data_IF_717452688056
#
_entry.id   IF_717452688056
#
_cell.length_a   1.000
_cell.length_b   1.000
_cell.length_c   1.000
_cell.angle_alpha   90.00
_cell.angle_beta   90.00
_cell.angle_gamma   90.00
#
_symmetry.space_group_name_H-M   'P 1'
#
loop_
_entity.id
_entity.type
_entity.pdbx_description
1 polymer ?
#
# COMPACT_ATOMS: atom_id res chain seq x y z
N UNK A 1 -32.68 5.27 3.80
CA UNK A 1 -31.77 5.46 3.34
C UNK A 1 -30.14 5.56 3.84
N UNK A 2 -30.61 6.33 5.11
CA UNK A 2 -29.48 6.15 6.38
C UNK A 2 -29.55 5.50 7.13
N UNK A 3 -30.15 4.15 6.70
CA UNK A 3 -30.26 3.25 8.26
C UNK A 3 -29.41 1.82 8.67
N UNK A 4 -28.36 2.28 8.89
CA UNK A 4 -27.28 1.07 9.37
C UNK A 4 -26.69 0.40 8.50
N UNK A 5 -26.70 0.68 7.00
CA UNK A 5 -26.04 -0.17 6.06
C UNK A 5 -24.54 0.58 6.15
N UNK A 6 -24.76 1.69 5.37
CA UNK A 6 -23.47 2.26 5.01
C UNK A 6 -22.34 2.28 5.67
N UNK A 7 -22.31 2.28 7.21
CA UNK A 7 -21.48 2.14 7.76
C UNK A 7 -21.01 1.35 7.88
N UNK A 8 -21.46 0.14 7.82
CA UNK A 8 -21.26 -1.37 8.01
C UNK A 8 -20.27 -1.83 6.67
N UNK A 9 -20.60 -1.38 5.36
CA UNK A 9 -19.89 -1.37 4.01
C UNK A 9 -18.60 -0.58 4.07
N UNK A 10 -18.67 0.35 4.69
CA UNK A 10 -17.24 1.45 4.74
C UNK A 10 -16.16 0.64 5.81
N UNK A 11 -16.86 -0.03 6.85
CA UNK A 11 -15.94 -0.66 7.84
C UNK A 11 -15.41 -2.22 7.07
N UNK A 12 -16.35 -2.95 6.62
CA UNK A 12 -15.79 -4.07 5.66
C UNK A 12 -14.57 -3.67 4.52
N UNK A 13 -15.04 -2.56 4.07
CA UNK A 13 -13.92 -2.08 2.70
C UNK A 13 -12.67 -0.92 3.51
N UNK A 14 -12.84 -0.56 4.81
CA UNK A 14 -11.69 -0.10 5.31
C UNK A 14 -10.82 -1.46 5.71
N UNK A 15 -11.40 -1.94 6.60
CA UNK A 15 -10.62 -3.28 7.06
C UNK A 15 -9.94 -4.03 5.83
N UNK A 16 -10.70 -4.63 4.67
CA UNK A 16 -9.87 -4.57 3.58
C UNK A 16 -8.93 -4.00 2.66
N UNK A 17 -8.35 -3.13 3.01
CA UNK A 17 -7.37 -1.95 2.43
C UNK A 17 -6.98 -1.99 3.61
N UNK A 18 -6.67 -1.98 4.90
CA UNK A 18 -6.29 -1.82 6.02
C UNK A 18 -4.86 -2.77 6.17
N UNK A 19 -5.31 -4.23 5.41
CA UNK A 19 -5.09 -5.86 5.76
C UNK A 19 -4.20 -5.66 4.50
N UNK A 20 -4.83 -5.62 3.86
CA UNK A 20 -3.82 -5.78 2.26
C UNK A 20 -2.76 -4.59 2.26
N UNK A 21 -2.50 -3.76 2.90
CA UNK A 21 -1.76 -2.93 2.12
C UNK A 21 -0.71 -3.18 3.76
N UNK A 22 -1.26 -3.46 5.20
CA UNK A 22 -0.50 -3.80 6.26
C UNK A 22 0.16 -5.13 6.14
N UNK A 23 -0.37 -6.48 5.42
CA UNK A 23 0.17 -7.20 4.95
C UNK A 23 1.77 -7.34 3.72
N UNK A 24 1.38 -6.01 3.00
CA UNK A 24 2.41 -5.48 1.71
C UNK A 24 3.42 -4.91 2.67
N UNK A 25 3.35 -4.33 3.32
CA UNK A 25 4.08 -3.42 4.52
C UNK A 25 5.00 -4.80 4.61
N UNK A 26 4.21 -5.62 5.65
CA UNK A 26 5.24 -6.42 6.68
C UNK A 26 6.07 -7.39 5.62
N UNK A 27 5.62 -7.82 4.42
CA UNK A 27 6.27 -8.53 3.65
C UNK A 27 7.12 -7.87 2.73
N UNK A 28 6.62 -6.86 1.79
CA UNK A 28 7.35 -5.94 1.22
C UNK A 28 8.68 -5.27 1.43
N UNK A 29 8.15 -4.83 2.57
CA UNK A 29 9.21 -3.60 3.41
C UNK A 29 10.79 -4.23 3.51
N UNK A 30 10.75 -5.61 4.37
CA UNK A 30 11.92 -6.42 4.11
C UNK A 30 12.40 -6.86 3.39
N UNK A 31 11.33 -7.78 2.33
CA UNK A 31 12.30 -7.86 0.84
C UNK A 31 12.75 -7.30 0.00
N UNK A 32 12.27 -5.60 -0.05
CA UNK A 32 12.51 -4.42 -0.51
C UNK A 32 13.56 -4.30 -0.25
N UNK A 33 14.16 -4.00 1.79
CA UNK A 33 15.59 -3.55 2.20
C UNK A 33 16.40 -5.02 1.90
N UNK A 34 15.98 -6.10 1.85
CA UNK A 34 17.04 -7.04 1.57
C UNK A 34 17.39 -7.45 0.25
N UNK A 35 16.80 -6.87 -0.22
CA UNK A 35 17.32 -6.90 -2.11
C UNK A 35 18.12 -5.39 -2.31
N UNK A 36 17.56 -4.39 -1.75
CA UNK A 36 18.53 -3.06 -1.67
C UNK A 36 20.02 -3.27 -1.46
N UNK A 37 19.93 -4.29 -0.37
CA UNK A 37 21.01 -4.19 0.39
C UNK A 37 21.99 -5.41 0.12
N UNK A 38 21.69 -6.30 -0.70
CA UNK A 38 22.07 -7.62 -1.31
C UNK A 38 22.13 -7.77 -2.60
N UNK A 39 23.61 -7.49 -3.42
CA UNK A 39 23.15 -8.02 -4.93
C UNK A 39 22.99 -9.28 -5.23
N UNK A 40 23.29 -10.33 -4.56
CA UNK A 40 22.27 -11.55 -4.66
C UNK A 40 21.12 -11.68 -4.87
N UNK A 41 20.76 -11.03 -3.49
CA UNK A 41 18.96 -11.25 -3.75
C UNK A 41 18.37 -10.43 -4.61
N UNK A 42 18.92 -9.18 -4.90
CA UNK A 42 18.65 -8.31 -5.82
C UNK A 42 19.04 -9.13 -7.32
N UNK A 43 19.48 -9.25 -7.69
CA UNK A 43 19.78 -10.64 -8.92
C UNK A 43 18.65 -11.66 -8.94
N UNK A 44 18.22 -12.02 -8.09
CA UNK A 44 17.05 -13.26 -8.01
C UNK A 44 15.90 -12.64 -7.87
N UNK A 45 15.73 -12.08 -7.29
CA UNK A 45 13.90 -11.10 -6.80
C UNK A 45 13.61 -10.16 -7.82
N UNK A 46 14.97 -9.14 -7.99
CA UNK A 46 14.21 -7.73 -8.96
C UNK A 46 13.55 -8.78 -10.21
N UNK A 47 14.32 -9.47 -11.09
CA UNK A 47 14.03 -9.84 -12.37
C UNK A 47 12.26 -10.05 -12.20
N UNK A 48 12.15 -11.26 -11.38
CA UNK A 48 11.16 -12.14 -10.82
C UNK A 48 9.61 -10.48 -10.63
N UNK A 49 10.04 -9.64 -10.10
CA UNK A 49 9.09 -8.59 -9.36
C UNK A 49 9.02 -7.74 -10.98
N UNK A 50 10.31 -7.58 -11.72
CA UNK A 50 10.02 -6.80 -12.51
C UNK A 50 8.83 -7.37 -14.00
N UNK A 51 9.26 -8.87 -13.84
CA UNK A 51 8.30 -9.75 -14.77
C UNK A 51 6.52 -9.92 -14.37
N UNK A 52 6.62 -10.12 -12.93
CA UNK A 52 5.11 -10.46 -12.21
C UNK A 52 4.60 -8.70 -12.10
N UNK A 53 5.21 -7.58 -11.81
CA UNK A 53 4.45 -6.07 -11.77
C UNK A 53 3.45 -6.21 -13.00
N UNK A 54 3.70 -5.85 -14.22
CA UNK A 54 2.58 -5.65 -15.45
C UNK A 54 1.71 -6.62 -15.54
N UNK A 55 1.68 -7.33 -15.14
CA UNK A 55 0.63 -8.83 -14.99
C UNK A 55 -0.70 -8.34 -14.88
N UNK A 56 -1.85 -8.48 -15.39
CA UNK A 56 -2.69 -7.40 -14.91
C UNK A 56 -3.88 -8.45 -14.00
N UNK A 57 -3.32 -8.34 -12.77
CA UNK A 57 -3.70 -9.01 -11.22
C UNK A 57 -5.13 -9.08 -11.27
N UNK A 58 -5.72 -8.16 -11.75
CA UNK A 58 -7.30 -7.68 -11.58
C UNK A 58 -8.06 -8.98 -11.88
N UNK A 59 -7.51 -9.28 -13.19
CA UNK A 59 -7.92 -10.73 -14.02
C UNK A 59 -8.21 -12.15 -13.28
N UNK A 60 -7.15 -11.68 -12.33
CA UNK A 60 -7.35 -12.83 -11.17
C UNK A 60 -8.22 -13.37 -10.08
N UNK A 61 -8.99 -12.40 -10.16
CA UNK A 61 -10.17 -12.05 -8.83
C UNK A 61 -10.89 -13.20 -9.14
N UNK A 62 -11.05 -13.98 -10.35
CA UNK A 62 -12.15 -15.33 -10.50
C UNK A 62 -11.59 -16.35 -9.68
N UNK A 63 -10.19 -16.24 -10.36
CA UNK A 63 -9.07 -17.43 -9.56
C UNK A 63 -9.12 -17.55 -8.07
N UNK A 64 -8.86 -16.33 -7.16
CA UNK A 64 -8.95 -16.18 -5.90
C UNK A 64 -10.04 -16.51 -5.36
N UNK A 65 -11.07 -15.93 -5.88
CA UNK A 65 -12.44 -16.07 -5.83
C UNK A 65 -12.64 -17.71 -5.30
N UNK A 66 -11.93 -18.58 -6.37
CA UNK A 66 -12.47 -20.14 -6.08
C UNK A 66 -11.42 -21.16 -5.30
N UNK A 67 -10.11 -20.15 -5.24
CA UNK A 67 -9.44 -21.10 -4.10
C UNK A 67 -9.46 -20.32 -2.68
N UNK A 68 -9.99 -18.83 -2.39
CA UNK A 68 -10.10 -18.89 -1.51
C UNK A 68 -11.60 -18.58 -0.73
N UNK A 69 -12.24 -18.90 -1.30
CA UNK A 69 -13.39 -17.85 -1.69
C UNK A 69 -14.19 -16.85 -1.85
N UNK A 70 -15.70 -16.45 -1.91
CA UNK A 70 -15.93 -15.07 -2.42
C UNK A 70 -16.21 -14.10 -0.63
N UNK A 71 -15.45 -14.55 -0.06
CA UNK A 71 -15.25 -13.77 1.08
C UNK A 71 -14.39 -12.25 1.27
N UNK A 72 -13.97 -12.08 2.26
CA UNK A 72 -13.12 -10.76 2.40
C UNK A 72 -11.52 -11.38 1.89
N UNK A 73 -10.96 -12.48 2.01
CA UNK A 73 -9.79 -13.25 1.67
C UNK A 73 -9.65 -12.52 0.65
N UNK A 74 -10.15 -13.19 -0.68
CA UNK A 74 -9.97 -13.13 -1.98
C UNK A 74 -10.10 -11.47 -2.38
N UNK A 75 -10.45 -10.55 -2.05
CA UNK A 75 -10.49 -9.03 -2.11
C UNK A 75 -9.31 -8.64 -1.53
N UNK A 76 -9.08 -9.23 -0.06
CA UNK A 76 -7.67 -8.81 0.21
C UNK A 76 -6.06 -9.72 -0.51
N UNK A 77 -6.42 -10.39 -0.72
CA UNK A 77 -4.55 -11.08 -1.68
C UNK A 77 -5.20 -10.64 -2.88
N UNK A 78 -6.06 -10.18 -3.66
CA UNK A 78 -6.17 -9.26 -5.06
C UNK A 78 -4.75 -8.06 -4.52
N UNK A 79 -6.12 -7.15 -3.90
CA UNK A 79 -5.21 -5.86 -3.28
C UNK A 79 -3.44 -6.27 -2.98
N UNK A 80 -3.54 -7.11 -2.00
CA UNK A 80 -1.84 -7.06 -1.67
C UNK A 80 -1.16 -7.37 -2.99
N UNK A 81 -1.91 -8.99 -3.93
CA UNK A 81 -0.77 -8.76 -5.16
C UNK A 81 -0.70 -7.81 -5.59
N UNK A 82 -1.25 -6.62 -5.97
CA UNK A 82 -1.35 -5.66 -6.57
C UNK A 82 0.36 -4.54 -6.12
N UNK A 83 -0.25 -4.48 -4.44
CA UNK A 83 0.68 -3.53 -4.35
C UNK A 83 1.99 -4.26 -3.53
N UNK A 84 2.61 -5.46 -3.51
CA UNK A 84 3.48 -5.94 -2.85
C UNK A 84 4.33 -5.74 -4.00
N UNK A 85 4.75 -6.23 -5.13
CA UNK A 85 5.68 -5.45 -5.82
C UNK A 85 6.20 -3.78 -5.96
N UNK A 86 4.67 -2.96 -6.03
CA UNK A 86 5.39 -1.78 -6.04
C UNK A 86 6.24 -1.34 -4.74
N UNK A 87 5.69 -1.65 -3.46
CA UNK A 87 5.99 -1.49 -1.63
C UNK A 87 8.14 -2.00 -2.21
N UNK A 88 8.08 -3.09 -2.33
CA UNK A 88 9.00 -4.02 -3.09
C UNK A 88 10.22 -3.21 -3.78
N UNK A 89 10.36 -2.90 -5.05
CA UNK A 89 10.76 -2.03 -5.72
C UNK A 89 11.04 -0.55 -5.03
N UNK A 90 9.87 0.02 -4.62
CA UNK A 90 10.23 1.39 -4.25
C UNK A 90 10.84 1.32 -2.93
N UNK A 91 11.03 0.60 -2.01
CA UNK A 91 11.92 0.35 -0.95
C UNK A 91 13.27 -0.45 -1.90
N UNK A 92 13.64 -1.18 -2.30
CA UNK A 92 14.37 -1.50 -2.75
C UNK A 92 15.70 -0.34 -3.47
N UNK A 93 14.73 0.27 -4.14
CA UNK A 93 15.35 1.76 -4.66
C UNK A 93 15.55 2.96 -4.17
N UNK A 94 14.61 2.93 -3.01
CA UNK A 94 15.07 4.29 -1.80
C UNK A 94 16.41 3.50 -1.30
N UNK A 95 16.88 1.93 -0.67
CA UNK A 95 18.15 1.09 -0.83
C UNK A 95 19.14 2.18 -1.52
N UNK A 96 19.29 1.48 -2.59
CA UNK A 96 20.05 1.80 -3.27
C UNK A 96 20.18 3.49 -4.11
N UNK A 97 19.26 4.25 -3.58
CA UNK A 97 19.80 5.77 -3.80
C UNK A 97 20.30 6.30 -2.43
N UNK A 98 20.92 5.41 -1.35
CA UNK A 98 21.58 5.64 -0.86
C UNK A 98 23.27 6.09 -0.93
N UNK A 99 23.45 7.14 -1.18
CA UNK A 99 25.30 8.02 -1.48
C UNK A 99 25.83 6.62 -0.55
N UNK A 100 26.90 5.80 -1.45
CA UNK A 100 28.40 4.72 -0.85
C UNK A 100 28.69 6.00 0.23
N UNK A 101 29.35 7.13 0.08
CA UNK A 101 29.80 7.89 1.31
C UNK A 101 29.28 7.63 2.71
N UNK A 102 27.81 8.21 2.90
CA UNK A 102 27.38 7.66 4.12
C UNK A 102 27.63 6.35 4.60
N UNK A 103 27.73 5.05 3.96
CA UNK A 103 27.79 3.64 4.57
C UNK A 103 29.61 3.97 4.94
N UNK A 104 30.48 4.49 4.13
CA UNK A 104 31.75 4.79 4.70
C UNK A 104 32.05 5.59 6.10
N UNK A 105 31.21 6.63 5.94
CA UNK A 105 30.86 7.18 7.19
C UNK A 105 30.58 6.47 8.07
N UNK A 106 29.32 5.96 8.28
CA UNK A 106 28.93 4.93 9.45
C UNK A 106 29.98 4.27 9.44
N UNK A 107 30.60 3.11 8.87
CA UNK A 107 31.50 2.42 9.15
C UNK A 107 33.09 2.90 9.62
N UNK A 108 33.20 4.01 9.37
CA UNK A 108 34.57 4.46 10.25
C UNK A 108 33.99 5.04 11.70
N UNK A 109 32.71 5.50 12.10
CA UNK A 109 32.20 5.61 13.38
C UNK A 109 32.51 3.90 14.15
N UNK A 110 32.52 3.04 13.52
CA UNK A 110 32.67 1.52 14.26
C UNK A 110 31.21 1.12 14.67
N UNK A 111 30.22 1.63 13.86
CA UNK A 111 29.20 0.85 13.90
C UNK A 111 28.46 -0.29 13.28
N UNK A 112 28.53 -1.63 13.79
CA UNK A 112 28.18 -2.44 13.68
C UNK A 112 26.58 -2.69 12.54
N UNK A 113 26.60 -4.09 12.20
CA UNK A 113 25.28 -3.94 10.90
C UNK A 113 23.93 -3.56 11.12
N UNK A 114 23.85 -3.89 12.62
CA UNK A 114 22.34 -3.63 12.82
C UNK A 114 22.18 -2.31 13.31
N UNK A 115 23.48 -1.52 13.73
CA UNK A 115 23.48 -0.06 13.67
C UNK A 115 23.48 0.58 12.64
N UNK A 116 23.83 0.28 11.60
CA UNK A 116 23.75 1.22 10.22
C UNK A 116 22.40 1.22 9.47
N UNK A 117 21.94 -0.23 10.07
CA UNK A 117 20.48 -0.34 9.70
C UNK A 117 19.53 0.35 10.28
N UNK A 118 19.23 0.38 11.44
CA UNK A 118 18.53 1.23 12.44
C UNK A 118 18.85 2.37 12.41
N UNK A 119 20.05 2.99 11.68
CA UNK A 119 20.79 4.47 12.19
C UNK A 119 20.42 5.04 10.67
N UNK A 120 20.85 4.50 9.65
CA UNK A 120 21.31 4.79 8.49
C UNK A 120 20.24 4.39 7.05
N UNK A 121 20.20 3.04 7.43
CA UNK A 121 19.09 2.34 6.21
C UNK A 121 18.07 2.57 6.70
N UNK A 122 17.09 2.57 7.53
CA UNK A 122 15.85 2.76 7.90
C UNK A 122 15.57 4.14 7.38
N UNK A 123 16.17 4.79 8.37
CA UNK A 123 15.79 6.25 7.93
C UNK A 123 15.89 7.19 7.25
N UNK A 124 16.62 6.97 6.16
CA UNK A 124 16.79 7.26 4.86
C UNK A 124 15.80 6.77 3.56
N UNK A 125 15.30 5.40 3.74
CA UNK A 125 14.75 4.44 3.45
C UNK A 125 12.95 4.97 3.55
N UNK A 126 13.19 5.74 4.55
CA UNK A 126 11.80 5.66 5.58
C UNK A 126 10.40 6.89 4.97
N UNK A 127 10.76 8.11 4.10
CA UNK A 127 10.23 8.42 3.37
C UNK A 127 9.65 8.01 1.88
N UNK A 128 10.48 6.87 1.35
CA UNK A 128 10.38 6.44 0.15
C UNK A 128 9.22 5.39 0.64
N UNK A 129 9.20 4.63 1.33
CA UNK A 129 8.19 4.06 2.02
C UNK A 129 6.57 4.68 2.53
N UNK A 130 6.63 5.69 2.87
CA UNK A 130 5.38 6.72 2.72
C UNK A 130 4.85 6.97 1.59
N UNK A 131 5.70 7.80 0.88
CA UNK A 131 5.39 8.10 -0.64
C UNK A 131 4.53 6.60 -1.41
N UNK A 132 5.67 5.63 -1.16
CA UNK A 132 4.90 4.47 -1.59
C UNK A 132 3.38 3.90 -0.97
N UNK A 133 3.29 3.99 -0.03
CA UNK A 133 2.01 3.98 0.96
C UNK A 133 1.00 4.89 0.59
N UNK A 134 1.21 5.97 -0.13
CA UNK A 134 0.56 6.97 -0.77
C UNK A 134 -0.14 6.83 -2.00
N UNK A 135 0.94 6.47 -2.69
CA UNK A 135 0.66 5.84 -4.62
C UNK A 135 -0.44 4.53 -4.75
N UNK A 136 -0.09 3.54 -3.58
CA UNK A 136 -0.47 2.24 -3.31
C UNK A 136 -2.20 1.93 -2.23
N UNK A 137 -1.78 3.58 -1.56
CA UNK A 137 -3.80 3.84 -1.29
C UNK A 137 -4.81 3.93 -2.62
N UNK A 138 -3.64 5.03 -3.52
CA UNK A 138 -5.06 5.20 -4.39
C UNK A 138 -4.76 3.81 -5.82
N UNK A 139 -4.49 3.15 -5.79
CA UNK A 139 -4.97 2.19 -6.36
C UNK A 139 -5.65 1.15 -5.86
N UNK A 140 -5.05 0.67 -4.43
CA UNK A 140 -6.12 0.03 -3.06
C UNK A 140 -7.74 0.71 -3.20
N UNK A 141 -8.06 2.06 -3.44
CA UNK A 141 -8.85 1.94 -3.87
C UNK A 141 -9.99 1.39 -5.01
N UNK A 142 -9.39 2.16 -6.25
CA UNK A 142 -9.45 1.43 -7.33
C UNK A 142 -9.82 0.16 -7.34
N UNK A 143 -9.14 -0.73 -6.77
CA UNK A 143 -8.89 -2.08 -6.83
C UNK A 143 -10.21 -2.77 -5.93
N UNK A 144 -10.12 -2.45 -4.68
CA UNK A 144 -11.32 -2.54 -4.14
C UNK A 144 -12.62 -2.33 -4.93
N UNK A 145 -12.72 -1.17 -5.11
CA UNK A 145 -14.33 -0.76 -5.91
C UNK A 145 -14.50 -2.41 -6.88
N UNK A 146 -13.62 -2.36 -7.91
CA UNK A 146 -13.92 -3.45 -8.85
C UNK A 146 -13.96 -4.66 -8.10
N UNK A 147 -13.34 -5.18 -7.06
CA UNK A 147 -13.34 -6.31 -6.40
C UNK A 147 -14.77 -6.57 -5.55
N UNK A 148 -15.30 -5.85 -4.87
CA UNK A 148 -16.08 -5.25 -4.33
C UNK A 148 -17.32 -5.48 -5.28
N UNK A 149 -16.79 -5.18 -5.98
CA UNK A 149 -18.38 -5.50 -7.64
C UNK A 149 -18.66 -6.93 -7.84
N UNK A 150 -17.67 -7.86 -7.61
CA UNK A 150 -17.88 -9.12 -7.83
C UNK A 150 -18.16 -10.13 -6.58
N UNK A 151 -19.01 -10.75 -6.69
CA UNK A 151 -19.79 -12.22 -5.53
C UNK A 151 -19.38 -11.68 -4.31
N UNK A 152 -20.02 -10.37 -3.15
CA UNK A 152 -19.94 -10.45 -1.84
C UNK A 152 -21.19 -9.36 -1.78
N UNK A 153 -21.59 -9.36 -0.48
CA UNK A 153 -22.62 -8.69 -0.04
C UNK A 153 -22.39 -7.29 1.09
N UNK A 154 -21.25 -7.31 1.11
CA UNK A 154 -20.74 -6.35 1.68
C UNK A 154 -19.47 -5.51 0.98
N UNK A 155 -19.88 -3.93 1.21
CA UNK A 155 -18.58 -3.23 0.59
C UNK A 155 -19.09 -2.07 0.02
N UNK A 156 -18.33 -1.27 0.04
CA UNK A 156 -18.95 0.07 -0.82
C UNK A 156 -18.67 -0.04 -2.22
N UNK A 157 -18.25 -0.46 -2.77
CA UNK A 157 -17.97 -1.00 -4.00
C UNK A 157 -19.32 -1.48 -4.50
N UNK A 158 -19.71 -2.89 -3.36
CA UNK A 158 -21.25 -3.52 -3.69
C UNK A 158 -22.64 -2.48 -3.84
N UNK A 159 -22.42 -1.72 -2.36
CA UNK A 159 -23.14 -0.62 -2.11
C UNK A 159 -23.92 0.28 -2.93
N UNK A 160 -22.12 1.19 -4.04
CA UNK A 160 -22.75 2.00 -5.49
C UNK A 160 -23.39 1.01 -6.65
N UNK A 161 -22.73 -0.69 -6.74
CA UNK A 161 -23.36 -0.98 -7.54
C UNK A 161 -24.62 -1.12 -7.50
N UNK A 162 -24.92 -1.70 -6.76
CA UNK A 162 -26.22 -2.33 -5.94
C UNK A 162 -27.17 -1.12 -6.09
N UNK A 163 -27.05 0.31 -5.32
CA UNK A 163 -27.60 1.34 -5.91
C UNK A 163 -28.11 1.73 -7.11
N UNK A 164 -26.80 1.65 -7.95
CA UNK A 164 -27.25 2.42 -9.25
C UNK A 164 -27.74 0.84 -9.64
N UNK A 165 -27.76 -0.16 -9.75
CA UNK A 165 -28.59 -1.44 -10.41
C UNK A 165 -30.09 -1.11 -10.07
N UNK A 166 -30.37 -0.38 -8.90
CA UNK A 166 -31.95 -0.54 -8.44
C UNK A 166 -31.93 1.35 -8.74
N UNK A 167 -31.47 1.52 -9.42
CA UNK A 167 -32.03 2.73 -9.86
C UNK A 167 -31.81 4.53 -9.06
N UNK A 168 -31.25 4.12 -7.29
CA UNK A 168 -31.00 5.03 -6.47
C UNK A 168 -30.05 5.60 -6.52
N UNK A 169 -29.96 6.50 -7.66
CA UNK A 169 -29.25 7.67 -7.61
C UNK A 169 -28.32 8.52 -6.71
N UNK A 170 -29.35 8.42 -5.57
CA UNK A 170 -29.07 9.06 -4.32
C UNK A 170 -28.18 8.35 -3.36
N UNK A 171 -28.44 7.04 -3.19
CA UNK A 171 -27.80 6.20 -2.46
C UNK A 171 -26.43 5.54 -3.47
N UNK A 172 -26.53 5.91 -4.68
CA UNK A 172 -25.52 5.72 -5.57
C UNK A 172 -24.00 6.79 -4.68
N UNK A 173 -24.65 8.03 -5.36
CA UNK A 173 -23.62 8.96 -4.53
C UNK A 173 -23.22 9.35 -3.48
N UNK A 174 -23.87 8.51 -2.52
CA UNK A 174 -23.73 8.82 -1.11
C UNK A 174 -22.40 7.92 -0.85
N UNK A 175 -22.26 6.63 -1.58
CA UNK A 175 -21.65 5.50 -1.68
C UNK A 175 -20.35 6.22 -2.20
N UNK A 176 -20.67 6.74 -3.53
CA UNK A 176 -18.96 7.33 -3.57
C UNK A 176 -18.77 8.08 -2.91
N UNK A 177 -19.35 9.25 -2.35
CA UNK A 177 -18.86 10.43 -1.24
C UNK A 177 -18.38 9.48 -0.20
N UNK A 178 -18.80 8.30 0.32
CA UNK A 178 -18.38 7.85 1.37
C UNK A 178 -17.47 7.20 0.99
N UNK A 179 -17.06 6.19 0.01
CA UNK A 179 -15.91 5.88 -0.68
C UNK A 179 -14.59 6.85 -0.68
N UNK A 180 -14.51 8.14 -1.17
CA UNK A 180 -14.43 9.28 -1.26
C UNK A 180 -13.51 10.21 0.11
N UNK A 181 -14.25 9.94 0.86
CA UNK A 181 -13.97 10.34 2.38
C UNK A 181 -13.15 9.13 2.42
N UNK A 182 -13.62 8.18 2.95
CA UNK A 182 -12.53 7.03 3.37
C UNK A 182 -11.00 7.38 2.76
N UNK A 183 -11.21 7.34 1.62
CA UNK A 183 -9.74 7.23 0.67
C UNK A 183 -8.75 9.04 1.52
N UNK A 184 -9.76 9.84 1.41
CA UNK A 184 -9.27 11.22 1.94
C UNK A 184 -8.68 10.94 3.79
N UNK A 185 -9.20 10.37 3.92
CA UNK A 185 -8.97 10.11 5.54
C UNK A 185 -7.89 9.24 5.95
N UNK A 186 -7.50 8.00 4.50
CA UNK A 186 -6.51 7.18 4.95
C UNK A 186 -5.05 8.01 4.78
N UNK A 187 -5.23 8.73 3.23
CA UNK A 187 -3.91 9.56 2.75
C UNK A 187 -3.40 10.44 3.66
N UNK A 188 -4.84 11.28 4.58
CA UNK A 188 -4.16 12.56 5.70
C UNK A 188 -3.57 11.77 6.89
N UNK A 189 -4.32 10.63 6.88
CA UNK A 189 -3.38 9.22 8.02
C UNK A 189 -2.17 9.28 7.86
N UNK A 190 -1.86 8.96 6.52
CA UNK A 190 -0.58 8.76 6.32
C UNK A 190 0.49 10.00 6.14
N UNK A 191 -0.26 10.96 5.39
CA UNK A 191 0.42 12.23 5.97
C UNK A 191 0.97 12.84 6.95
N UNK A 192 0.38 12.22 7.90
CA UNK A 192 0.05 12.44 9.88
C UNK A 192 1.09 11.71 10.36
N UNK A 193 1.37 10.65 9.73
CA UNK A 193 2.14 9.05 10.01
C UNK A 193 3.98 10.18 9.38
N UNK A 194 3.78 10.40 8.23
CA UNK A 194 4.78 10.76 7.68
C UNK A 194 5.86 12.15 8.07
N UNK A 195 4.94 13.02 8.49
CA UNK A 195 5.18 14.05 9.48
C UNK A 195 6.14 13.44 10.99
N UNK A 196 5.34 12.95 11.21
CA UNK A 196 5.85 12.22 12.76
C UNK A 196 7.19 11.52 12.50
N UNK A 197 6.87 10.89 11.46
CA UNK A 197 8.35 9.87 11.48
C UNK A 197 9.54 9.87 10.62
N UNK A 198 9.06 11.33 9.52
CA UNK A 198 10.31 11.89 8.48
C UNK A 198 10.11 12.55 9.44
N UNK A 199 10.04 13.29 10.62
CA UNK A 199 10.50 14.96 10.48
C UNK A 199 11.54 16.46 10.02
N UNK A 200 12.85 14.90 9.55
CA UNK A 200 14.04 15.70 8.76
C UNK A 200 14.13 16.26 8.04
N UNK A 201 12.48 15.63 6.91
CA UNK A 201 12.38 16.18 5.53
C UNK A 201 11.77 17.64 5.37
N UNK A 202 10.77 17.70 7.08
CA UNK A 202 10.09 19.36 6.55
C UNK A 202 11.37 20.60 6.75
N UNK A 203 12.53 20.00 7.61
CA UNK A 203 13.41 20.74 8.20
C UNK A 203 14.15 21.61 7.52
N UNK A 204 14.24 20.43 6.20
CA UNK A 204 15.43 20.68 4.76
C UNK A 204 14.30 21.48 3.85
N UNK A 205 13.18 21.94 3.56
CA UNK A 205 12.93 23.11 3.13
C UNK A 205 12.47 24.06 3.21
N UNK A 206 12.74 24.29 5.05
CA UNK A 206 12.48 25.98 5.55
C UNK A 206 13.62 26.38 5.45
N UNK A 207 15.16 25.23 5.47
CA UNK A 207 16.27 26.14 5.22
C UNK A 207 16.23 26.97 3.42
N UNK A 208 15.88 26.07 2.56
CA UNK A 208 15.81 26.53 1.15
C UNK A 208 14.94 27.31 0.52
N UNK A 209 14.13 28.31 1.39
CA UNK A 209 13.42 29.56 1.40
C UNK A 209 14.01 30.80 2.15
#
# INVERSE_FOLDING_TARGET
LLGGELPAHIGVSFFRIVAAVGLSLVIGVPLGLWTGLSSSADAVISPIAYILYPIPKIAFLPVFMVILGMGNLSKIILIFTIIIFQVLLSVRDGVKEIPAELFYSVRTLGLNRRQVYINLVLPAVLPKIMSSLRTSIGVSIAVLFFGENFATSYGIGYFIMNAWAMVDYVGMFAGILALSIMGILILTFIDFLEKKLCPWIFLKNQRST
#
